data_IF_178764534170
#
_entry.id   IF_178764534170
#
_cell.length_a   1.000
_cell.length_b   1.000
_cell.length_c   1.000
_cell.angle_alpha   90.00
_cell.angle_beta   90.00
_cell.angle_gamma   90.00
#
_symmetry.space_group_name_H-M   'P 1'
#
loop_
_entity.id
_entity.type
_entity.pdbx_description
1 polymer ?
#
# COMPACT_ATOMS: atom_id res chain seq x y z
N UNK A 1 41.49 -0.40 -38.93
CA UNK A 1 40.82 -1.53 -38.03
C UNK A 1 41.35 -2.21 -36.89
N UNK A 2 41.50 -2.08 -35.54
CA UNK A 2 40.74 -1.71 -34.54
C UNK A 2 40.70 -2.93 -33.87
N UNK A 3 40.84 -3.00 -32.70
CA UNK A 3 40.39 -3.50 -31.30
C UNK A 3 41.04 -5.55 -31.35
N UNK A 4 41.33 -5.70 -29.93
CA UNK A 4 40.53 -5.59 -28.55
C UNK A 4 42.13 -5.91 -27.70
N UNK A 5 42.00 -5.39 -26.80
CA UNK A 5 42.93 -5.67 -25.24
C UNK A 5 42.10 -6.29 -24.15
N UNK A 6 42.48 -7.64 -23.71
CA UNK A 6 42.37 -7.70 -22.40
C UNK A 6 42.96 -8.04 -21.38
N UNK A 7 43.96 -7.50 -20.75
CA UNK A 7 44.49 -7.95 -19.68
C UNK A 7 44.02 -8.51 -18.81
N UNK A 8 44.46 -9.87 -18.00
CA UNK A 8 44.07 -10.34 -16.46
C UNK A 8 44.84 -8.93 -15.94
N UNK A 9 43.58 -8.45 -14.83
CA UNK A 9 43.87 -7.66 -13.27
C UNK A 9 43.58 -8.63 -12.26
N UNK A 10 44.51 -8.61 -11.32
CA UNK A 10 43.94 -8.96 -10.05
C UNK A 10 43.48 -8.13 -9.45
N UNK A 11 42.63 -8.98 -8.00
CA UNK A 11 41.71 -7.84 -7.39
C UNK A 11 42.67 -8.05 -6.13
N UNK A 12 43.32 -6.62 -5.85
CA UNK A 12 43.69 -6.23 -4.91
C UNK A 12 42.84 -5.99 -3.62
N UNK A 13 42.82 -6.35 -2.45
CA UNK A 13 42.36 -6.86 -1.11
C UNK A 13 43.22 -5.51 -0.56
N UNK A 14 42.23 -4.52 -0.44
CA UNK A 14 42.79 -3.38 0.41
C UNK A 14 43.39 -3.51 1.59
N UNK A 15 43.96 -3.36 2.33
CA UNK A 15 44.43 -3.89 4.11
C UNK A 15 44.04 -2.19 4.38
N UNK A 16 43.45 -2.44 5.23
CA UNK A 16 43.00 -1.45 6.56
C UNK A 16 44.12 -1.53 7.64
N UNK A 17 44.99 -0.38 8.13
CA UNK A 17 46.10 -0.72 9.45
C UNK A 17 45.46 -0.54 11.09
N UNK A 18 45.44 -1.23 11.99
CA UNK A 18 45.07 -1.70 13.33
C UNK A 18 45.68 -0.46 13.81
N UNK A 19 45.10 0.12 14.79
CA UNK A 19 45.77 0.61 16.00
C UNK A 19 44.60 1.26 16.99
N UNK A 20 44.12 0.59 18.16
CA UNK A 20 43.69 1.02 19.71
C UNK A 20 43.44 -0.10 20.56
N UNK A 21 44.31 -0.17 21.29
CA UNK A 21 44.21 -1.23 22.41
C UNK A 21 43.80 -0.15 23.71
N UNK A 22 42.87 -0.46 23.90
CA UNK A 22 42.57 -0.14 25.51
C UNK A 22 41.82 -2.01 26.17
N UNK A 23 42.29 -2.04 26.71
CA UNK A 23 41.67 -3.53 27.64
C UNK A 23 40.50 -2.73 28.80
N UNK A 24 39.62 -4.00 28.77
CA UNK A 24 38.67 -3.44 30.26
C UNK A 24 37.62 -4.94 30.31
N UNK A 25 38.66 -5.53 31.66
CA UNK A 25 38.01 -6.66 32.24
C UNK A 25 36.74 -7.06 32.22
N UNK A 26 36.36 -8.02 31.84
CA UNK A 26 34.83 -8.36 32.40
C UNK A 26 35.33 -10.25 32.67
N UNK A 27 35.35 -10.30 34.27
CA UNK A 27 35.50 -11.69 34.57
C UNK A 27 34.39 -12.51 34.16
N UNK A 28 35.07 -13.29 34.01
CA UNK A 28 34.06 -14.80 33.82
C UNK A 28 33.54 -15.06 35.04
N UNK A 29 31.95 -15.53 35.34
CA UNK A 29 31.76 -15.65 36.92
C UNK A 29 30.93 -16.98 36.24
N UNK A 30 31.12 -18.13 36.84
CA UNK A 30 30.74 -19.53 36.69
C UNK A 30 29.10 -19.37 36.38
N UNK A 31 28.48 -20.20 35.12
CA UNK A 31 27.48 -20.73 35.39
C UNK A 31 26.80 -21.48 36.33
N UNK A 32 26.00 -21.54 37.02
CA UNK A 32 25.56 -22.28 37.97
C UNK A 32 24.70 -23.51 37.13
N UNK A 33 25.19 -24.78 37.03
CA UNK A 33 24.10 -26.06 36.35
C UNK A 33 22.80 -25.82 37.23
N UNK A 34 21.97 -25.70 36.03
CA UNK A 34 20.61 -26.15 35.61
C UNK A 34 20.21 -27.23 35.58
N UNK A 35 20.51 -27.95 36.63
CA UNK A 35 19.83 -29.22 37.05
C UNK A 35 19.25 -29.27 38.46
N UNK A 36 18.04 -29.14 38.53
CA UNK A 36 16.61 -29.25 39.19
C UNK A 36 15.46 -28.26 38.91
N UNK A 37 14.77 -28.48 38.36
CA UNK A 37 13.79 -28.56 38.27
C UNK A 37 12.88 -28.59 37.06
N UNK A 38 12.43 -30.16 37.07
CA UNK A 38 12.12 -30.22 35.55
C UNK A 38 10.16 -30.54 36.33
N UNK A 39 9.29 -29.26 35.37
CA UNK A 39 7.55 -29.81 35.99
C UNK A 39 6.98 -30.86 35.25
N UNK A 40 6.79 -32.06 36.16
CA UNK A 40 6.18 -33.38 35.66
C UNK A 40 4.68 -32.69 34.78
N UNK A 41 4.02 -33.77 34.08
CA UNK A 41 3.35 -33.76 32.84
C UNK A 41 1.88 -32.86 33.21
N UNK A 42 1.35 -32.10 32.62
CA UNK A 42 -0.10 -31.51 32.00
C UNK A 42 -0.86 -31.94 32.48
N UNK A 43 -1.32 -30.67 33.88
CA UNK A 43 -2.86 -31.03 33.85
C UNK A 43 -3.95 -30.95 32.85
N UNK A 44 -4.64 -31.26 32.33
CA UNK A 44 -5.83 -31.31 31.48
C UNK A 44 -6.77 -29.88 32.15
N UNK A 45 -6.53 -28.94 31.08
CA UNK A 45 -6.88 -27.93 30.90
C UNK A 45 -8.43 -27.68 30.67
N UNK A 46 -9.72 -27.82 31.01
CA UNK A 46 -11.13 -27.63 30.38
C UNK A 46 -10.95 -27.65 28.94
N UNK A 47 -10.65 -27.67 28.02
CA UNK A 47 -11.71 -27.37 26.48
C UNK A 47 -12.61 -26.09 27.00
N UNK A 48 -11.85 -24.88 26.50
CA UNK A 48 -13.38 -24.05 26.53
C UNK A 48 -13.94 -24.48 25.13
N UNK A 49 -15.06 -24.53 25.02
CA UNK A 49 -16.06 -24.89 23.95
C UNK A 49 -15.38 -23.70 22.91
N UNK A 50 -15.59 -23.68 21.78
CA UNK A 50 -15.64 -23.01 20.42
C UNK A 50 -16.84 -22.62 20.05
N UNK A 51 -17.31 -21.65 21.04
CA UNK A 51 -19.00 -21.87 20.71
C UNK A 51 -19.47 -20.06 21.56
N UNK A 52 -19.26 -19.22 20.87
CA UNK A 52 -19.21 -17.46 21.39
C UNK A 52 -18.35 -16.78 20.33
N UNK A 53 -17.69 -16.71 19.71
CA UNK A 53 -17.21 -15.31 19.02
C UNK A 53 -18.34 -15.56 17.83
N UNK A 54 -18.64 -14.17 17.48
CA UNK A 54 -19.38 -14.27 16.42
C UNK A 54 -18.96 -14.08 15.17
N UNK A 55 -18.81 -15.44 14.46
CA UNK A 55 -18.65 -14.84 12.95
C UNK A 55 -19.38 -13.92 12.35
N UNK A 56 -18.68 -13.11 11.26
CA UNK A 56 -19.72 -12.39 10.49
C UNK A 56 -21.07 -13.17 9.28
N UNK A 57 -22.00 -13.36 10.05
CA UNK A 57 -22.72 -14.49 8.98
C UNK A 57 -22.52 -13.35 7.69
N UNK A 58 -22.62 -14.02 6.68
CA UNK A 58 -22.71 -13.46 5.31
C UNK A 58 -24.21 -13.54 4.87
N UNK A 59 -25.09 -14.01 5.62
CA UNK A 59 -26.49 -14.27 5.14
C UNK A 59 -27.25 -12.67 5.60
N UNK A 60 -27.19 -11.89 4.54
CA UNK A 60 -28.14 -10.76 4.29
C UNK A 60 -27.55 -9.57 4.89
N UNK A 61 -26.22 -9.38 3.51
CA UNK A 61 -26.16 -7.43 3.55
C UNK A 61 -27.71 -7.21 2.64
N UNK A 62 -28.38 -6.29 3.63
CA UNK A 62 -29.37 -5.26 2.94
C UNK A 62 -28.87 -4.31 2.23
N UNK A 63 -29.61 -4.05 0.43
CA UNK A 63 -29.18 -2.85 -0.53
C UNK A 63 -28.29 -2.12 -0.05
N UNK A 64 -28.62 -1.57 1.53
CA UNK A 64 -28.08 -0.27 2.23
C UNK A 64 -26.25 -0.06 2.18
N UNK A 65 -26.01 -1.53 2.64
CA UNK A 65 -24.31 -2.03 2.83
C UNK A 65 -23.56 -1.70 1.72
N UNK A 66 -24.45 -1.60 0.68
CA UNK A 66 -23.27 -1.23 -0.89
C UNK A 66 -23.53 0.06 -1.15
N UNK A 67 -23.71 0.99 -0.09
CA UNK A 67 -23.88 2.75 -0.79
C UNK A 67 -23.09 3.30 -0.43
N UNK A 68 -22.05 4.19 -1.59
CA UNK A 68 -21.08 4.92 -1.36
C UNK A 68 -22.04 5.84 -1.39
N UNK A 69 -21.43 6.54 0.21
CA UNK A 69 -22.44 8.12 0.38
C UNK A 69 -20.88 9.32 0.48
N UNK A 70 -21.77 10.62 -0.05
CA UNK A 70 -20.59 11.66 -0.03
C UNK A 70 -21.32 12.49 0.49
N UNK A 71 -20.28 13.94 1.19
CA UNK A 71 -20.94 15.21 1.38
C UNK A 71 -19.94 16.23 0.58
N UNK A 72 -20.49 17.26 0.68
CA UNK A 72 -19.86 18.35 -0.37
C UNK A 72 -19.31 19.06 0.82
N UNK A 73 -17.74 19.62 1.02
CA UNK A 73 -17.55 20.32 2.14
C UNK A 73 -18.10 22.01 1.50
N UNK A 74 -17.49 22.11 0.48
CA UNK A 74 -17.89 23.52 -0.16
C UNK A 74 -18.43 23.65 -1.07
N UNK A 75 -19.35 24.44 -1.27
CA UNK A 75 -19.40 24.92 -2.88
C UNK A 75 -18.79 24.77 -4.15
N UNK A 76 -17.69 24.57 -4.04
CA UNK A 76 -17.11 24.58 -5.09
C UNK A 76 -16.83 22.85 -5.64
N UNK A 77 -17.16 21.70 -4.72
CA UNK A 77 -17.11 20.52 -4.83
C UNK A 77 -18.10 20.03 -5.79
N UNK A 78 -18.06 19.09 -6.45
CA UNK A 78 -18.84 18.23 -7.44
C UNK A 78 -19.28 16.64 -7.20
N UNK A 79 -20.45 16.62 -7.49
CA UNK A 79 -20.84 15.29 -7.06
C UNK A 79 -20.21 14.24 -7.88
N UNK A 80 -20.06 13.19 -7.38
CA UNK A 80 -19.11 12.02 -8.36
C UNK A 80 -20.03 11.34 -9.21
N UNK A 81 -19.17 11.42 -10.28
CA UNK A 81 -20.27 10.64 -11.77
C UNK A 81 -19.70 9.44 -12.40
N UNK A 82 -20.44 8.67 -12.77
CA UNK A 82 -20.08 7.28 -13.27
C UNK A 82 -20.23 8.13 -14.84
N UNK A 83 -18.62 7.41 -15.23
CA UNK A 83 -19.00 7.42 -16.77
C UNK A 83 -19.67 6.79 -17.79
N UNK A 84 -20.24 5.62 -17.14
CA UNK A 84 -21.14 4.42 -18.11
C UNK A 84 -21.72 3.63 -16.64
N UNK A 85 -22.75 2.56 -17.10
CA UNK A 85 -23.48 2.06 -16.17
C UNK A 85 -22.59 1.10 -15.82
N UNK A 86 -22.09 0.61 -16.57
CA UNK A 86 -20.89 -0.61 -15.77
C UNK A 86 -19.09 0.33 -15.70
N UNK A 87 -19.31 1.48 -15.55
CA UNK A 87 -17.60 1.67 -15.29
C UNK A 87 -17.66 1.63 -13.61
N UNK A 88 -16.26 0.73 -13.54
CA UNK A 88 -16.05 0.68 -12.64
C UNK A 88 -15.58 1.94 -11.37
N UNK A 89 -15.50 3.25 -12.13
CA UNK A 89 -15.35 4.28 -11.19
C UNK A 89 -15.77 5.16 -10.89
N UNK A 90 -16.01 5.89 -10.38
CA UNK A 90 -16.94 7.28 -10.00
C UNK A 90 -15.89 8.76 -10.43
N UNK A 91 -16.05 8.68 -11.47
CA UNK A 91 -15.32 10.26 -11.72
C UNK A 91 -15.11 11.82 -11.00
N UNK A 92 -13.84 11.83 -10.27
CA UNK A 92 -13.40 13.00 -9.26
C UNK A 92 -13.42 14.37 -10.39
N UNK A 93 -13.62 15.30 -9.69
CA UNK A 93 -13.38 16.52 -10.55
C UNK A 93 -12.41 17.28 -9.83
N UNK A 94 -11.70 18.46 -9.48
CA UNK A 94 -11.14 18.93 -9.03
C UNK A 94 -12.23 20.48 -8.87
N UNK A 95 -11.71 20.84 -7.24
CA UNK A 95 -12.78 21.93 -6.98
C UNK A 95 -11.80 23.25 -7.35
N UNK A 96 -10.73 23.57 -7.27
CA UNK A 96 -10.05 24.38 -7.86
C UNK A 96 -9.40 24.47 -9.16
N UNK A 97 -8.59 25.77 -9.41
CA UNK A 97 -7.20 25.41 -10.67
C UNK A 97 -6.24 25.23 -9.77
N UNK A 98 -5.41 23.86 -10.63
CA UNK A 98 -3.95 24.05 -10.50
C UNK A 98 -3.34 23.91 -11.87
N UNK A 99 -2.00 23.88 -11.88
CA UNK A 99 -0.54 23.70 -12.56
C UNK A 99 -0.13 22.92 -12.07
N UNK A 100 0.14 21.27 -12.67
CA UNK A 100 1.24 20.32 -12.43
C UNK A 100 2.21 20.07 -12.89
N UNK A 101 3.24 20.84 -12.29
CA UNK A 101 4.46 20.90 -13.23
C UNK A 101 5.07 19.92 -13.68
N UNK A 102 5.84 20.17 -14.83
CA UNK A 102 6.48 18.82 -15.56
C UNK A 102 7.57 18.40 -14.67
N UNK A 103 7.72 16.95 -14.85
CA UNK A 103 8.19 16.50 -13.83
C UNK A 103 7.56 15.98 -12.26
N UNK A 104 6.78 17.06 -11.85
CA UNK A 104 6.07 17.49 -10.60
C UNK A 104 4.96 16.67 -10.27
N UNK A 105 4.40 16.82 -8.89
CA UNK A 105 3.44 16.67 -8.67
C UNK A 105 2.20 17.02 -7.80
N UNK A 106 1.02 17.53 -7.59
CA UNK A 106 -0.03 18.36 -7.12
C UNK A 106 -0.60 17.57 -6.34
N UNK A 107 -1.49 18.33 -5.40
CA UNK A 107 -2.40 17.62 -4.59
C UNK A 107 -3.69 18.82 -4.69
N UNK A 108 -4.20 17.53 -5.86
CA UNK A 108 -5.53 18.61 -6.12
C UNK A 108 -7.33 17.97 -5.61
N UNK A 109 -7.69 19.12 -4.88
CA UNK A 109 -8.48 18.87 -3.61
C UNK A 109 -10.06 18.66 -4.46
N UNK A 110 -10.99 17.73 -3.94
CA UNK A 110 -12.10 17.46 -4.72
C UNK A 110 -13.43 18.18 -3.65
N UNK A 111 -12.93 18.53 -2.21
CA UNK A 111 -13.61 19.42 -1.64
C UNK A 111 -15.00 18.24 -1.06
N UNK A 112 -14.65 16.42 -1.33
CA UNK A 112 -15.77 16.02 -0.66
C UNK A 112 -15.10 15.52 0.18
N UNK A 113 -16.04 14.56 1.31
CA UNK A 113 -15.60 13.74 1.95
C UNK A 113 -16.74 12.49 1.31
N UNK A 114 -15.97 11.39 1.48
CA UNK A 114 -16.86 10.30 1.20
C UNK A 114 -16.99 9.06 2.86
N UNK A 115 -18.06 8.48 2.74
CA UNK A 115 -18.09 7.01 3.21
C UNK A 115 -18.48 5.81 2.35
N UNK A 116 -17.03 5.17 1.90
CA UNK A 116 -17.15 3.81 0.73
C UNK A 116 -18.25 2.69 2.06
N UNK A 117 -18.55 1.84 1.17
CA UNK A 117 -19.15 0.44 1.93
C UNK A 117 -18.36 -0.23 2.79
N UNK A 118 -19.04 -0.88 3.90
CA UNK A 118 -17.90 -1.99 4.58
C UNK A 118 -17.06 -3.05 3.88
N UNK A 119 -16.38 -3.09 4.32
CA UNK A 119 -15.60 -3.95 3.13
C UNK A 119 -14.96 -3.61 2.13
N UNK A 120 -14.56 -2.69 1.50
CA UNK A 120 -13.99 -1.77 0.88
C UNK A 120 -13.23 -0.81 1.46
N UNK A 121 -12.29 -0.24 0.29
CA UNK A 121 -11.69 1.19 0.41
C UNK A 121 -11.78 1.85 -0.66
N UNK A 122 -11.87 2.92 -0.66
CA UNK A 122 -11.91 3.73 -2.34
C UNK A 122 -10.36 3.98 -2.78
N UNK A 123 -10.06 3.57 -3.61
CA UNK A 123 -8.55 3.26 -4.39
C UNK A 123 -9.24 4.72 -5.39
N UNK A 124 -8.51 5.75 -5.79
CA UNK A 124 -7.94 6.97 -6.19
C UNK A 124 -6.95 6.40 -7.41
N UNK A 125 -8.00 6.13 -8.84
CA UNK A 125 -7.09 5.84 -9.48
C UNK A 125 -6.80 6.62 -11.09
N UNK A 126 -6.15 6.55 -11.72
CA UNK A 126 -6.03 7.41 -12.96
C UNK A 126 -6.76 7.03 -14.26
N UNK A 127 -7.16 8.14 -15.09
CA UNK A 127 -7.91 7.99 -15.99
C UNK A 127 -7.33 7.52 -17.08
N UNK A 128 -7.22 6.69 -18.11
CA UNK A 128 -6.69 6.42 -19.25
C UNK A 128 -6.43 7.72 -20.35
N UNK A 129 -7.22 8.42 -20.58
CA UNK A 129 -7.10 9.38 -21.77
C UNK A 129 -6.13 10.16 -20.77
N UNK A 130 -6.22 10.51 -19.64
CA UNK A 130 -5.02 11.25 -18.67
C UNK A 130 -3.51 10.92 -18.59
N UNK A 131 -3.59 9.68 -18.83
CA UNK A 131 -2.01 8.64 -18.51
C UNK A 131 -1.89 8.91 -19.76
N UNK A 132 -2.44 8.57 -21.05
CA UNK A 132 -2.00 8.46 -22.11
C UNK A 132 -1.72 9.56 -22.87
N UNK A 133 -2.27 10.57 -22.92
CA UNK A 133 -2.56 12.09 -23.59
C UNK A 133 -1.36 13.21 -22.74
N UNK A 134 -1.67 13.29 -21.37
CA UNK A 134 -0.88 14.11 -20.91
C UNK A 134 0.38 13.22 -20.14
N UNK A 135 -0.02 12.23 -19.60
CA UNK A 135 1.54 11.21 -18.99
C UNK A 135 1.31 11.51 -17.50
N UNK A 136 0.08 11.67 -17.59
CA UNK A 136 -0.67 11.84 -16.13
C UNK A 136 -0.96 10.28 -14.89
N UNK A 137 -0.60 10.40 -14.00
CA UNK A 137 -0.29 9.54 -13.25
C UNK A 137 -1.29 9.61 -11.59
N UNK A 138 -1.63 8.91 -11.02
CA UNK A 138 -2.03 9.11 -9.63
C UNK A 138 -1.36 8.38 -8.84
N UNK A 139 -1.05 9.12 -7.42
CA UNK A 139 -0.33 8.50 -6.27
C UNK A 139 -1.39 8.25 -5.30
N UNK A 140 -0.60 7.57 -4.42
CA UNK A 140 -0.78 6.80 -3.00
C UNK A 140 -2.24 6.00 -3.10
N UNK A 141 -3.71 6.93 -3.41
CA UNK A 141 -4.82 6.46 -3.62
C UNK A 141 -5.47 5.79 -2.91
N UNK A 142 -4.80 5.41 -1.59
CA UNK A 142 -6.03 4.84 -0.83
C UNK A 142 -6.66 5.53 0.31
N UNK A 143 -8.05 5.56 -0.06
CA UNK A 143 -9.17 6.13 1.34
C UNK A 143 -9.70 5.13 1.68
N UNK A 144 -9.11 5.14 3.42
CA UNK A 144 -9.79 4.01 4.17
C UNK A 144 -11.14 4.48 4.80
N UNK A 145 -12.12 3.59 4.86
CA UNK A 145 -13.16 3.35 5.25
C UNK A 145 -13.69 4.40 6.33
N UNK A 146 -12.78 4.63 6.96
CA UNK A 146 -13.28 5.38 8.08
C UNK A 146 -12.51 7.05 8.00
N UNK A 147 -12.21 7.08 7.00
CA UNK A 147 -11.63 8.67 6.79
C UNK A 147 -12.74 9.35 6.48
N UNK A 148 -13.07 10.31 6.56
CA UNK A 148 -13.55 11.63 6.92
C UNK A 148 -13.34 12.99 6.58
N UNK A 149 -12.09 13.42 5.95
CA UNK A 149 -11.59 14.01 5.64
C UNK A 149 -11.84 14.64 3.88
N UNK A 150 -11.14 15.58 3.67
CA UNK A 150 -11.44 16.19 2.52
C UNK A 150 -10.52 14.52 1.44
N UNK A 151 -11.09 14.68 0.09
CA UNK A 151 -10.57 13.33 -0.92
C UNK A 151 -9.63 14.50 -1.40
N UNK A 152 -8.37 14.48 -1.12
CA UNK A 152 -7.56 14.44 -2.20
C UNK A 152 -6.71 14.09 -3.31
N UNK A 153 -6.46 14.36 -4.45
CA UNK A 153 -6.05 13.59 -5.31
C UNK A 153 -4.84 13.89 -6.21
N UNK A 154 -3.94 12.88 -5.53
CA UNK A 154 -2.38 13.21 -5.67
C UNK A 154 -1.89 12.92 -7.35
N UNK A 155 -1.63 14.03 -8.01
CA UNK A 155 -1.42 13.63 -9.97
C UNK A 155 0.14 14.13 -9.88
N UNK A 156 0.51 12.60 -10.30
CA UNK A 156 2.11 12.94 -11.03
C UNK A 156 2.10 13.60 -12.52
N UNK A 157 3.18 14.44 -13.28
CA UNK A 157 3.23 14.69 -14.63
C UNK A 157 4.14 14.11 -14.85
N UNK A 158 4.45 12.82 -15.64
CA UNK A 158 5.75 12.47 -16.12
C UNK A 158 6.44 12.69 -17.77
N UNK A 159 5.30 14.01 -17.89
CA UNK A 159 5.58 14.75 -19.61
C UNK A 159 6.62 15.92 -19.34
N UNK A 160 7.02 16.66 -20.10
CA UNK A 160 8.14 17.42 -20.12
C UNK A 160 7.11 18.93 -20.44
N UNK A 161 5.94 19.12 -19.98
CA UNK A 161 4.69 20.23 -20.38
C UNK A 161 4.23 20.10 -18.53
N UNK A 162 3.75 21.55 -18.68
CA UNK A 162 3.07 21.20 -17.12
C UNK A 162 1.23 21.26 -18.03
N UNK A 163 0.52 20.99 -16.82
CA UNK A 163 -0.67 20.06 -17.03
C UNK A 163 -1.54 21.10 -16.15
N UNK A 164 -2.53 21.72 -16.81
CA UNK A 164 -2.93 22.59 -15.95
C UNK A 164 -4.42 21.55 -15.87
N UNK A 165 -5.23 21.90 -14.71
CA UNK A 165 -5.97 21.32 -14.09
C UNK A 165 -7.51 22.50 -13.53
N UNK A 166 -8.20 22.58 -14.31
CA UNK A 166 -9.12 23.89 -14.54
C UNK A 166 -10.14 23.09 -13.08
N UNK A 167 -11.16 23.94 -12.30
CA UNK A 167 -12.26 23.66 -11.84
C UNK A 167 -13.09 22.88 -12.54
N UNK A 168 -14.30 21.44 -12.10
CA UNK A 168 -14.88 20.72 -13.10
C UNK A 168 -14.46 20.04 -14.16
N UNK A 169 -12.75 19.54 -14.01
CA UNK A 169 -12.21 18.92 -14.65
C UNK A 169 -12.25 17.51 -14.16
N UNK A 170 -12.51 16.53 -14.59
CA UNK A 170 -12.20 14.80 -14.57
C UNK A 170 -10.62 14.61 -13.85
N UNK A 171 -10.18 14.63 -12.94
CA UNK A 171 -8.88 14.06 -12.76
C UNK A 171 -8.65 12.99 -12.13
N UNK A 172 -8.99 12.22 -11.92
CA UNK A 172 -9.63 10.85 -11.17
C UNK A 172 -10.27 10.32 -11.15
N UNK A 173 -10.79 8.75 -10.66
CA UNK A 173 -11.74 8.15 -10.50
C UNK A 173 -11.79 7.22 -9.18
N UNK A 174 -12.55 7.08 -8.22
CA UNK A 174 -12.81 6.62 -7.14
C UNK A 174 -13.74 5.48 -7.25
N UNK A 175 -12.64 4.20 -7.23
CA UNK A 175 -13.12 2.89 -7.09
C UNK A 175 -13.38 2.16 -6.03
N UNK A 176 -14.61 1.84 -5.42
CA UNK A 176 -15.20 0.88 -4.48
C UNK A 176 -14.11 -0.43 -4.57
N UNK A 177 -13.23 -0.83 -3.52
CA UNK A 177 -12.27 -2.29 -4.31
C UNK A 177 -12.29 -3.24 -2.65
N UNK A 178 -12.88 -4.09 -3.26
CA UNK A 178 -13.34 -5.10 -1.83
C UNK A 178 -11.72 -5.61 -1.21
N UNK A 179 -11.81 -5.33 0.21
CA UNK A 179 -11.01 -6.05 1.12
C UNK A 179 -11.15 -7.08 1.79
N UNK A 180 -10.28 -7.52 2.32
CA UNK A 180 -10.32 -8.66 3.46
C UNK A 180 -9.60 -7.81 4.50
N UNK A 181 -9.93 -7.58 5.73
CA UNK A 181 -8.96 -7.20 7.11
C UNK A 181 -8.69 -8.33 8.11
N UNK A 182 -7.89 -8.88 8.10
CA UNK A 182 -7.06 -9.96 8.14
C UNK A 182 -6.61 -9.56 10.10
N UNK A 183 -6.92 -10.82 10.87
CA UNK A 183 -6.12 -10.70 11.83
C UNK A 183 -4.55 -10.87 11.43
N UNK A 184 -4.00 -10.68 12.17
CA UNK A 184 -2.27 -10.84 12.17
C UNK A 184 -2.20 -11.74 13.16
N UNK A 185 -1.06 -13.03 12.98
CA UNK A 185 -0.71 -13.79 13.28
C UNK A 185 0.77 -14.23 12.97
N UNK A 186 1.87 -14.24 13.83
CA UNK A 186 3.01 -14.51 13.83
C UNK A 186 3.47 -16.02 13.90
N UNK A 187 4.04 -16.48 13.01
CA UNK A 187 5.19 -17.63 12.77
C UNK A 187 6.34 -17.65 12.60
N UNK A 188 6.99 -18.72 13.23
CA UNK A 188 8.58 -18.81 13.00
C UNK A 188 8.89 -19.19 11.72
N UNK A 189 8.15 -19.92 10.85
CA UNK A 189 8.45 -20.02 9.35
C UNK A 189 6.71 -19.98 8.73
N UNK A 190 6.81 -20.02 7.27
CA UNK A 190 5.80 -20.67 6.64
C UNK A 190 5.64 -21.96 6.01
N UNK A 191 4.31 -21.90 5.31
CA UNK A 191 5.02 -23.43 4.59
C UNK A 191 5.33 -23.23 2.81
N UNK A 192 6.17 -24.11 2.52
CA UNK A 192 6.51 -24.11 0.94
C UNK A 192 5.74 -24.25 0.08
N UNK A 193 5.51 -22.84 -0.80
CA UNK A 193 4.58 -23.35 -2.07
C UNK A 193 5.58 -23.91 -3.35
N UNK A 194 5.04 -24.26 -4.46
CA UNK A 194 5.76 -24.25 -5.80
C UNK A 194 6.27 -23.07 -6.36
N UNK A 195 5.70 -21.81 -6.19
CA UNK A 195 6.99 -20.25 -6.37
C UNK A 195 7.98 -20.29 -5.66
N UNK A 196 8.00 -20.65 -4.14
CA UNK A 196 9.14 -20.54 -3.22
C UNK A 196 9.85 -18.61 -3.13
N UNK A 197 10.41 -18.48 -3.57
CA UNK A 197 11.18 -17.52 -3.14
C UNK A 197 11.35 -16.64 -4.45
N UNK A 198 10.44 -17.27 -5.63
CA UNK A 198 10.54 -16.74 -6.89
C UNK A 198 9.78 -15.26 -7.19
N UNK A 199 10.24 -14.23 -7.26
CA UNK A 199 9.99 -12.94 -7.44
C UNK A 199 10.49 -12.25 -8.98
N UNK A 200 9.90 -10.98 -9.08
CA UNK A 200 10.78 -9.82 -10.03
C UNK A 200 11.20 -10.12 -11.62
N UNK A 201 9.85 -10.93 -12.02
CA UNK A 201 10.13 -11.81 -13.47
C UNK A 201 10.99 -12.66 -13.36
N UNK A 202 10.81 -13.76 -12.11
CA UNK A 202 11.15 -15.27 -12.57
C UNK A 202 10.42 -16.02 -13.26
N UNK A 203 9.22 -15.77 -13.94
CA UNK A 203 8.39 -16.48 -14.62
C UNK A 203 9.16 -16.44 -16.42
N UNK A 204 9.94 -15.07 -16.18
CA UNK A 204 10.07 -15.14 -17.63
C UNK A 204 9.46 -13.77 -18.42
N UNK A 205 10.27 -13.42 -19.87
CA UNK A 205 9.56 -12.04 -20.36
C UNK A 205 8.70 -13.01 -21.64
N UNK A 206 8.88 -13.85 -21.85
CA UNK A 206 7.67 -14.14 -23.18
C UNK A 206 6.38 -14.89 -23.35
#
# INVERSE_FOLDING_TARGET
>A
MALTVLRHLFVIAHVVPSSFIIPNLITYTAIPSFADSMPSPLKKSKLLDAADVPVPSLANKTSEDNVLSFAKLTEHAFPPVKGSEQAAGLDLKSAYAYVVKAHGKELIKTDLQVRVPPGTYGRVAPRSGLAWKNFIDVGAGVIDADYRGNVGVILFNHSDEDFTVNPGDRVAQLICERIVSPRLMELETLDETIRGDGGFGSTGTN
#
